data_IF_818920191806
#
_entry.id   IF_818920191806
#
_cell.length_a   1.000
_cell.length_b   1.000
_cell.length_c   1.000
_cell.angle_alpha   90.00
_cell.angle_beta   90.00
_cell.angle_gamma   90.00
#
_symmetry.space_group_name_H-M   'P 1'
#
loop_
_entity.id
_entity.type
_entity.pdbx_description
1 polymer ?
#
# COMPACT_ATOMS: atom_id res chain seq x y z
N UNK A 1 -14.82 17.21 8.07
CA UNK A 1 -15.70 15.83 7.63
C UNK A 1 -15.67 14.98 8.79
N UNK A 2 -17.64 14.48 8.79
CA UNK A 2 -17.90 14.67 10.14
C UNK A 2 -17.78 12.82 10.04
N UNK A 3 -17.55 12.36 11.43
CA UNK A 3 -17.83 10.78 11.15
C UNK A 3 -19.34 10.24 11.52
N UNK A 4 -19.83 9.70 10.31
CA UNK A 4 -21.16 8.86 9.77
C UNK A 4 -21.79 8.07 10.21
N UNK A 5 -22.34 7.24 10.18
CA UNK A 5 -22.44 5.46 10.18
C UNK A 5 -22.85 5.25 8.39
N UNK A 6 -22.01 4.65 8.30
CA UNK A 6 -21.82 4.03 6.68
C UNK A 6 -23.44 3.94 5.97
N UNK A 7 -24.84 3.68 6.89
CA UNK A 7 -25.53 3.57 6.24
C UNK A 7 -26.33 5.03 5.66
N UNK A 8 -25.81 5.79 6.30
CA UNK A 8 -26.29 7.22 6.62
C UNK A 8 -25.80 7.75 5.16
N UNK A 9 -24.86 7.41 4.54
CA UNK A 9 -23.50 8.30 4.06
C UNK A 9 -24.49 8.13 2.22
N UNK A 10 -24.65 9.17 1.75
CA UNK A 10 -25.51 8.88 0.09
C UNK A 10 -24.67 8.07 -0.69
N UNK A 11 -23.36 7.99 -0.81
CA UNK A 11 -22.28 7.65 -1.39
C UNK A 11 -22.05 5.94 -1.40
N UNK A 12 -21.92 5.15 -2.49
CA UNK A 12 -21.29 4.09 -2.39
C UNK A 12 -19.67 3.78 -1.58
N UNK A 13 -19.95 3.19 -0.45
CA UNK A 13 -18.82 3.21 0.82
C UNK A 13 -18.80 1.59 1.02
N UNK A 14 -17.27 0.86 0.88
CA UNK A 14 -16.95 0.25 1.53
C UNK A 14 -15.92 0.65 2.62
N UNK A 15 -16.56 0.54 4.44
CA UNK A 15 -15.49 0.53 5.15
C UNK A 15 -14.77 -0.86 5.72
N UNK A 16 -13.95 -0.33 5.90
CA UNK A 16 -13.19 -2.19 6.63
C UNK A 16 -12.50 -1.62 7.87
N UNK A 17 -12.97 -2.38 9.12
CA UNK A 17 -12.35 -1.42 10.21
C UNK A 17 -11.21 -2.44 10.41
N UNK A 18 -10.29 -2.34 11.88
CA UNK A 18 -9.08 -2.50 11.99
C UNK A 18 -9.24 -4.75 12.42
N UNK A 19 -10.00 -4.92 12.44
CA UNK A 19 -11.09 -6.14 13.08
C UNK A 19 -10.61 -6.86 12.18
N UNK A 20 -11.31 -6.33 10.72
CA UNK A 20 -11.64 -7.15 9.35
C UNK A 20 -10.28 -6.96 8.99
N UNK A 21 -9.55 -6.10 9.05
CA UNK A 21 -8.47 -6.26 8.56
C UNK A 21 -7.32 -7.30 8.50
N UNK A 22 -7.19 -7.50 10.09
CA UNK A 22 -6.89 -8.34 10.93
C UNK A 22 -7.33 -9.81 10.01
N UNK A 23 -8.03 -9.84 10.50
CA UNK A 23 -8.82 -11.64 10.16
C UNK A 23 -8.93 -11.80 8.42
N UNK A 24 -8.58 -10.54 7.77
CA UNK A 24 -8.45 -11.04 6.24
C UNK A 24 -6.87 -11.20 6.15
N UNK A 25 -6.08 -11.37 7.15
CA UNK A 25 -4.46 -11.18 7.04
C UNK A 25 -4.07 -9.89 6.12
N UNK A 26 -5.04 -8.77 5.93
CA UNK A 26 -4.61 -7.88 4.75
C UNK A 26 -3.16 -7.10 5.04
N UNK A 27 -2.15 -7.14 4.44
CA UNK A 27 -0.90 -6.63 4.93
C UNK A 27 -0.65 -5.45 4.16
N UNK A 28 -1.33 -4.88 2.32
CA UNK A 28 -1.22 -3.77 2.19
C UNK A 28 -2.69 -3.26 1.46
N UNK A 29 -2.68 -2.71 0.57
CA UNK A 29 -4.07 -2.33 -0.06
C UNK A 29 -4.22 -3.37 -0.95
N UNK A 30 -3.43 -4.34 -1.52
CA UNK A 30 -3.71 -5.22 -2.71
C UNK A 30 -4.84 -6.26 -2.00
N UNK A 31 -4.31 -6.62 -0.72
CA UNK A 31 -4.84 -7.17 -0.25
C UNK A 31 -6.96 -6.73 0.11
N UNK A 32 -6.82 -5.62 -0.26
CA UNK A 32 -8.05 -5.01 0.22
C UNK A 32 -8.64 -4.86 -0.89
N UNK A 33 -8.07 -4.87 -2.13
CA UNK A 33 -8.78 -4.91 -3.48
C UNK A 33 -9.86 -6.00 -3.39
N UNK A 34 -9.54 -7.45 -2.83
CA UNK A 34 -10.17 -8.92 -2.58
C UNK A 34 -11.47 -8.73 -1.46
N UNK A 35 -11.33 -7.60 -0.71
CA UNK A 35 -12.68 -7.76 0.29
C UNK A 35 -13.49 -6.52 -0.37
N UNK A 36 -13.21 -5.70 -1.01
CA UNK A 36 -13.83 -4.13 -1.61
C UNK A 36 -14.60 -4.61 -3.08
N UNK A 37 -15.63 -4.66 -3.58
CA UNK A 37 -16.43 -5.09 -4.68
C UNK A 37 -16.01 -4.19 -6.01
N UNK A 38 -15.64 -4.76 -7.19
CA UNK A 38 -14.88 -3.70 -7.74
C UNK A 38 -14.17 -2.73 -7.64
N UNK A 39 -12.71 -2.88 -6.98
CA UNK A 39 -11.58 -2.68 -6.72
C UNK A 39 -10.67 -3.72 -6.98
N UNK A 40 -9.66 -2.99 -7.88
CA UNK A 40 -8.21 -3.88 -9.19
C UNK A 40 -7.42 -3.19 -8.56
N UNK A 41 -6.50 -3.57 -7.36
CA UNK A 41 -5.03 -2.64 -7.48
C UNK A 41 -4.24 -4.14 -8.05
N UNK A 42 -3.32 -3.10 -9.30
CA UNK A 42 -2.35 -4.23 -10.45
C UNK A 42 -1.03 -3.65 -9.81
N UNK A 43 -0.45 -4.06 -9.40
CA UNK A 43 0.87 -3.87 -8.61
C UNK A 43 1.61 -3.69 -10.09
N UNK A 44 2.46 -2.67 -10.70
CA UNK A 44 3.50 -2.34 -11.91
C UNK A 44 4.58 -1.88 -11.46
N UNK A 45 5.36 -2.44 -12.14
CA UNK A 45 7.06 -2.05 -12.38
C UNK A 45 7.23 -1.98 -10.55
N UNK A 46 7.60 -3.17 -10.07
CA UNK A 46 7.98 -3.08 -8.58
C UNK A 46 6.70 -3.42 -7.49
N UNK A 47 7.14 -2.82 -5.79
CA UNK A 47 6.54 -3.10 -5.11
C UNK A 47 5.62 -2.25 -4.20
N UNK A 48 6.38 -0.65 -5.09
CA UNK A 48 5.46 -0.01 -4.57
C UNK A 48 4.81 1.21 -5.07
N UNK A 49 4.34 0.35 -6.39
CA UNK A 49 3.70 1.18 -7.29
C UNK A 49 2.89 0.63 -7.78
N UNK A 50 1.04 0.43 -8.22
CA UNK A 50 0.01 0.17 -8.40
C UNK A 50 -0.67 0.45 -9.42
N UNK A 51 -1.67 0.33 -10.31
CA UNK A 51 -2.49 0.85 -10.99
C UNK A 51 -3.76 0.59 -10.35
N UNK A 52 -4.56 1.15 -10.11
CA UNK A 52 -6.06 1.71 -9.08
C UNK A 52 -7.07 1.73 -10.04
N UNK A 53 -7.88 0.33 -10.09
CA UNK A 53 -8.94 0.92 -10.67
C UNK A 53 -10.48 0.45 -10.19
N UNK A 54 -11.56 1.62 -10.07
CA UNK A 54 -12.40 1.50 -9.43
C UNK A 54 -13.24 1.34 -10.80
N UNK A 55 -14.59 0.10 -10.52
CA UNK A 55 -15.59 0.39 -11.92
C UNK A 55 -15.21 0.44 -13.06
N UNK A 56 -13.68 -0.38 -13.29
CA UNK A 56 -13.69 -0.17 -14.51
C UNK A 56 -12.66 1.04 -14.90
N UNK A 57 -13.14 2.59 -13.80
CA UNK A 57 -11.76 3.56 -13.73
C UNK A 57 -10.93 3.72 -13.70
N UNK A 58 -9.80 3.70 -14.39
CA UNK A 58 -8.46 3.63 -13.86
C UNK A 58 -7.68 4.69 -14.87
N UNK A 59 -6.34 4.59 -14.26
CA UNK A 59 -5.19 4.94 -15.07
C UNK A 59 -4.40 4.15 -15.31
N UNK A 60 -3.85 4.12 -16.92
CA UNK A 60 -3.29 2.23 -17.41
C UNK A 60 -1.55 3.09 -16.82
N UNK A 61 -1.32 4.11 -17.12
CA UNK A 61 -0.05 5.22 -17.36
C UNK A 61 0.30 5.69 -15.78
N UNK A 62 1.90 4.82 -15.16
CA UNK A 62 2.31 4.73 -13.58
C UNK A 62 3.30 6.11 -14.18
N UNK A 63 3.98 6.88 -15.26
CA UNK A 63 4.68 7.76 -14.99
C UNK A 63 4.10 8.93 -13.98
N UNK A 64 5.20 9.60 -13.20
CA UNK A 64 4.95 10.17 -11.96
C UNK A 64 3.95 11.37 -12.56
N UNK A 65 4.02 12.01 -13.90
CA UNK A 65 3.60 13.01 -14.46
C UNK A 65 2.32 12.85 -15.08
N UNK A 66 1.73 11.78 -14.68
CA UNK A 66 -0.13 11.45 -14.91
C UNK A 66 -0.39 11.22 -13.56
N UNK A 67 -1.52 12.66 -13.57
CA UNK A 67 -2.47 12.15 -12.64
C UNK A 67 -3.77 10.75 -12.51
N UNK A 68 -3.51 9.88 -11.74
CA UNK A 68 -4.79 8.91 -11.34
C UNK A 68 -5.93 9.30 -10.98
N UNK A 69 -6.31 8.37 -11.81
CA UNK A 69 -8.72 8.23 -11.84
C UNK A 69 -8.61 7.91 -10.70
N UNK A 70 -8.33 7.04 -9.36
CA UNK A 70 -8.75 7.10 -8.19
C UNK A 70 -7.58 7.30 -7.22
N UNK A 71 -7.96 8.14 -6.53
CA UNK A 71 -6.84 8.83 -5.35
C UNK A 71 -6.87 8.10 -4.03
N UNK A 72 -5.40 8.40 -3.93
CA UNK A 72 -5.03 7.77 -2.62
C UNK A 72 -5.00 8.64 -0.98
N UNK A 73 -5.90 8.84 0.01
CA UNK A 73 -5.63 9.08 1.50
C UNK A 73 -5.03 8.79 1.85
N UNK A 74 -4.04 9.16 3.07
CA UNK A 74 -3.98 8.53 4.42
C UNK A 74 -3.68 10.09 5.50
N UNK A 75 -4.73 9.51 6.02
CA UNK A 75 -5.27 10.66 7.78
C UNK A 75 -5.60 12.13 7.03
N UNK A 76 -6.38 11.70 5.97
CA UNK A 76 -7.14 13.05 5.08
C UNK A 76 -5.72 13.92 4.30
N UNK A 77 -4.69 13.16 3.77
CA UNK A 77 -3.87 14.13 3.43
C UNK A 77 -3.64 13.32 1.95
N UNK A 78 -3.69 13.36 0.67
CA UNK A 78 -3.86 13.38 -0.47
C UNK A 78 -2.50 12.67 -0.55
N UNK A 79 -1.86 11.51 -0.81
CA UNK A 79 -0.95 10.81 -1.66
C UNK A 79 -0.68 11.18 -3.57
N UNK A 80 0.12 12.07 -3.39
CA UNK A 80 0.00 12.47 -5.11
C UNK A 80 0.81 11.41 -6.12
N UNK A 81 1.74 10.71 -5.39
CA UNK A 81 2.46 9.83 -6.45
C UNK A 81 2.02 8.47 -6.74
N UNK A 82 2.03 7.62 -7.73
CA UNK A 82 1.63 6.27 -7.50
C UNK A 82 2.40 5.04 -6.41
N UNK A 83 3.55 5.55 -6.33
CA UNK A 83 4.82 5.04 -5.56
C UNK A 83 4.31 4.98 -4.51
N UNK A 84 3.39 5.44 -3.67
CA UNK A 84 3.33 5.11 -2.20
C UNK A 84 1.72 4.62 -2.44
N UNK A 85 1.00 3.94 -3.56
CA UNK A 85 -0.08 3.25 -3.46
C UNK A 85 -0.34 1.94 -3.00
N UNK A 86 0.67 1.43 -2.77
CA UNK A 86 0.91 0.09 -1.54
C UNK A 86 1.00 0.19 -0.01
N UNK A 87 0.27 1.43 0.88
CA UNK A 87 0.78 1.60 1.91
C UNK A 87 0.03 0.03 2.80
N UNK A 88 1.18 -0.02 3.66
CA UNK A 88 1.02 -0.95 4.39
C UNK A 88 -0.11 -0.99 5.14
N UNK A 89 -1.23 -1.84 5.55
CA UNK A 89 -2.70 -1.73 6.16
C UNK A 89 -2.08 -1.51 7.87
N UNK A 90 -1.15 -1.81 8.35
CA UNK A 90 -0.54 -1.86 10.01
C UNK A 90 -0.95 -0.19 10.47
N UNK A 91 -1.36 -0.37 11.68
CA UNK A 91 -2.28 0.45 12.67
C UNK A 91 -2.89 1.23 11.62
N UNK A 92 -3.65 0.79 10.76
CA UNK A 92 -4.64 1.51 10.59
C UNK A 92 -6.09 1.15 11.57
N UNK A 93 -6.85 2.35 11.41
CA UNK A 93 -8.20 1.96 12.21
C UNK A 93 -9.01 1.58 11.28
N UNK A 94 -9.20 2.09 10.05
CA UNK A 94 -10.15 1.68 8.77
C UNK A 94 -9.48 2.11 7.85
N UNK A 95 -10.25 1.19 7.01
CA UNK A 95 -10.06 1.54 5.53
C UNK A 95 -11.23 2.14 5.01
N UNK A 96 -11.16 3.06 4.19
CA UNK A 96 -12.73 3.58 3.39
C UNK A 96 -12.32 3.84 1.95
N UNK A 97 -12.99 2.88 1.01
CA UNK A 97 -13.21 2.90 -0.35
C UNK A 97 -14.57 3.59 -0.79
N UNK A 98 -14.35 4.44 -1.41
CA UNK A 98 -15.63 5.64 -2.19
C UNK A 98 -15.29 5.56 -3.38
N UNK A 99 -16.73 4.53 -3.80
CA UNK A 99 -16.72 4.16 -5.11
C UNK A 99 -17.54 5.61 -6.06
N UNK A 100 -16.94 5.80 -7.51
CA UNK A 100 -17.74 7.01 -8.12
C UNK A 100 -16.83 7.85 -7.93
N UNK A 101 -17.41 9.22 -8.60
CA UNK A 101 -16.92 10.29 -8.74
C UNK A 101 -16.73 11.23 -7.14
N UNK A 102 -15.45 11.21 -6.52
CA UNK A 102 -15.88 12.26 -5.14
C UNK A 102 -15.21 13.55 -5.20
N UNK A 103 -14.97 14.15 -6.74
CA UNK A 103 -14.79 15.85 -6.89
C UNK A 103 -14.92 16.66 -6.00
N UNK A 104 -16.70 16.73 -5.28
CA UNK A 104 -17.03 18.17 -4.85
C UNK A 104 -16.46 17.96 -3.21
N UNK A 105 -15.60 16.84 -2.92
CA UNK A 105 -15.49 16.72 -1.28
C UNK A 105 -13.87 16.85 -1.02
N UNK A 106 -13.05 15.95 -2.41
CA UNK A 106 -12.09 15.53 -2.63
C UNK A 106 -10.98 16.16 -3.14
N UNK A 107 -11.70 17.07 -4.42
CA UNK A 107 -11.07 17.56 -5.49
C UNK A 107 -10.40 16.48 -6.21
N UNK A 108 -9.40 17.40 -7.34
CA UNK A 108 -8.93 17.11 -8.15
C UNK A 108 -8.42 14.69 -7.94
N UNK A 109 -8.45 14.19 -9.13
CA UNK A 109 -7.89 12.65 -9.30
C UNK A 109 -8.73 11.54 -8.34
N UNK A 110 -10.04 12.09 -8.31
CA UNK A 110 -11.07 11.26 -7.92
C UNK A 110 -12.22 10.64 -8.68
N UNK A 111 -11.95 10.36 -10.01
CA UNK A 111 -12.99 10.27 -10.97
C UNK A 111 -13.70 8.60 -10.83
N UNK A 112 -12.92 7.67 -10.78
CA UNK A 112 -13.37 6.71 -10.25
C UNK A 112 -13.82 6.36 -9.07
N UNK A 113 -13.19 7.39 -8.56
CA UNK A 113 -13.53 7.02 -6.24
C UNK A 113 -12.17 7.20 -5.83
N UNK A 114 -11.99 7.02 -4.63
CA UNK A 114 -10.32 7.07 -3.36
C UNK A 114 -10.51 5.86 -2.54
N UNK A 115 -9.24 5.80 -2.00
CA UNK A 115 -9.18 4.86 -0.99
C UNK A 115 -8.96 5.89 0.16
N UNK A 116 -9.20 5.43 1.43
CA UNK A 116 -8.52 6.70 2.35
C UNK A 116 -8.59 5.53 3.57
N UNK A 117 -7.34 5.51 3.87
CA UNK A 117 -6.40 5.06 4.76
C UNK A 117 -6.45 5.48 6.11
N UNK A 118 -7.00 5.93 7.18
CA UNK A 118 -7.14 6.22 8.70
C UNK A 118 -6.37 5.25 9.53
N UNK A 119 -5.25 5.85 10.09
CA UNK A 119 -4.50 5.55 11.05
C UNK A 119 -5.53 5.16 12.59
N UNK A 120 -4.97 4.51 13.40
CA UNK A 120 -5.29 4.65 14.63
C UNK A 120 -4.49 6.09 15.34
N UNK A 121 -5.48 6.74 16.41
CA UNK A 121 -5.02 7.87 17.02
C UNK A 121 -3.95 7.06 18.06
N UNK A 122 -2.83 8.16 18.59
CA UNK A 122 -2.35 7.71 19.95
C UNK A 122 -3.23 8.12 21.05
N UNK A 123 -3.43 6.78 22.19
CA UNK A 123 -4.77 6.53 22.86
C UNK A 123 -4.17 7.57 24.45
N UNK A 124 -3.01 7.92 24.42
CA UNK A 124 -2.19 8.19 26.10
C UNK A 124 -2.38 7.32 27.21
N UNK A 125 -2.51 6.26 26.57
CA UNK A 125 -2.23 5.00 27.64
C UNK A 125 -1.05 4.12 27.11
N UNK A 126 -0.26 3.70 27.73
CA UNK A 126 0.28 2.72 27.86
C UNK A 126 -0.01 1.33 27.23
N UNK A 127 0.06 1.57 25.87
CA UNK A 127 -0.42 -0.08 25.28
C UNK A 127 0.86 -0.29 24.22
N UNK A 128 0.09 -1.24 23.37
CA UNK A 128 0.68 -1.68 22.62
C UNK A 128 0.33 -3.05 21.62
N UNK A 129 0.99 -3.30 20.19
CA UNK A 129 0.37 -4.70 19.60
C UNK A 129 1.97 -5.02 19.08
N UNK A 130 2.41 -6.30 18.54
CA UNK A 130 3.47 -6.94 17.62
C UNK A 130 2.91 -8.11 17.28
N UNK A 131 3.29 -8.04 15.88
CA UNK A 131 3.02 -8.93 14.96
C UNK A 131 4.31 -9.13 14.13
N UNK A 132 3.90 -10.86 14.26
CA UNK A 132 5.42 -11.18 14.00
C UNK A 132 5.14 -12.33 13.00
N UNK A 133 5.42 -12.04 11.92
CA UNK A 133 4.87 -13.49 10.68
C UNK A 133 6.32 -14.19 9.79
N UNK A 134 6.21 -15.28 9.68
CA UNK A 134 6.94 -16.26 9.38
C UNK A 134 6.34 -17.09 8.44
N UNK A 135 6.42 -16.93 7.21
CA UNK A 135 6.55 -17.85 5.95
C UNK A 135 7.54 -18.14 5.26
N UNK A 136 6.66 -19.00 4.32
CA UNK A 136 7.69 -19.72 3.29
C UNK A 136 8.79 -18.64 2.27
N UNK A 137 9.23 -18.99 1.77
CA UNK A 137 10.60 -18.30 1.38
C UNK A 137 11.34 -17.30 1.74
N UNK A 138 11.49 -17.66 3.20
CA UNK A 138 11.84 -16.83 4.46
C UNK A 138 11.46 -15.57 4.52
N UNK A 139 10.25 -15.66 4.10
CA UNK A 139 9.45 -14.24 4.99
C UNK A 139 9.71 -14.04 6.21
N UNK A 140 9.87 -12.95 6.56
CA UNK A 140 9.66 -12.54 8.30
C UNK A 140 9.26 -11.39 8.36
N UNK A 141 8.42 -10.73 8.56
CA UNK A 141 7.69 -9.75 8.82
C UNK A 141 7.98 -9.20 10.73
N UNK A 142 7.92 -8.23 10.75
CA UNK A 142 7.99 -7.33 12.30
C UNK A 142 7.10 -6.15 11.74
N UNK A 143 5.82 -6.16 12.98
CA UNK A 143 5.09 -4.84 12.64
C UNK A 143 5.07 -4.89 14.40
N UNK A 144 5.49 -3.86 14.90
CA UNK A 144 5.05 -2.99 16.39
C UNK A 144 4.55 -1.70 16.44
N UNK A 145 3.66 -1.92 17.03
CA UNK A 145 3.20 -0.29 17.78
C UNK A 145 2.94 0.09 19.26
N UNK A 146 3.56 1.22 19.72
CA UNK A 146 3.38 1.16 20.60
C UNK A 146 3.11 3.06 21.45
N UNK A 147 2.07 2.60 22.57
CA UNK A 147 1.32 4.37 22.87
C UNK A 147 1.81 4.45 24.34
N UNK A 148 2.29 5.55 24.43
CA UNK A 148 2.81 5.94 25.62
C UNK A 148 1.60 6.86 26.37
N UNK A 149 1.93 6.83 27.78
CA UNK A 149 0.92 7.72 28.74
C UNK A 149 1.07 8.82 27.97
N UNK A 150 -0.29 9.34 28.21
CA UNK A 150 -0.19 10.78 28.05
C UNK A 150 0.13 11.89 29.11
N UNK A 151 1.32 12.75 28.84
CA UNK A 151 2.18 13.82 29.31
C UNK A 151 1.06 15.45 29.37
N UNK A 152 1.93 15.88 29.78
CA UNK A 152 1.49 17.54 30.18
C UNK A 152 -0.29 17.69 30.46
N UNK A 153 -0.04 17.38 31.64
CA UNK A 153 -0.76 16.73 32.90
C UNK A 153 -2.37 16.02 31.57
N UNK A 154 -2.32 15.15 30.71
CA UNK A 154 -2.68 14.32 29.88
C UNK A 154 -3.72 14.87 28.55
N UNK A 155 -2.70 16.12 28.17
CA UNK A 155 -3.01 16.82 27.22
C UNK A 155 -2.32 16.03 25.78
N UNK A 156 -1.16 15.43 26.22
CA UNK A 156 0.16 15.13 24.90
C UNK A 156 -0.13 13.87 24.58
N UNK A 157 -0.64 12.70 24.05
CA UNK A 157 -0.27 11.52 23.80
C UNK A 157 0.04 11.42 22.39
N UNK A 158 1.45 10.17 23.06
CA UNK A 158 2.25 9.75 21.68
C UNK A 158 2.41 8.17 21.22
N UNK A 159 2.33 7.85 20.25
CA UNK A 159 2.87 6.91 19.67
C UNK A 159 3.40 6.66 18.75
N UNK A 160 4.28 5.62 18.48
CA UNK A 160 5.40 4.89 17.58
C UNK A 160 4.90 3.68 16.72
N UNK A 161 5.19 4.04 16.05
CA UNK A 161 5.05 2.28 14.88
C UNK A 161 6.07 1.98 14.40
N UNK A 162 6.87 0.65 14.07
CA UNK A 162 7.97 0.19 13.25
C UNK A 162 7.45 -0.88 12.82
N UNK A 163 7.83 -0.84 11.29
CA UNK A 163 7.73 -2.31 10.49
C UNK A 163 8.90 -2.48 9.42
N UNK A 164 8.82 -3.67 9.88
CA UNK A 164 10.30 -4.30 8.76
C UNK A 164 9.21 -5.55 8.28
N UNK A 165 9.58 -5.54 6.19
CA UNK A 165 9.29 -6.52 6.13
C UNK A 165 10.50 -6.85 5.41
N UNK A 166 10.48 -8.44 5.40
CA UNK A 166 11.57 -9.00 4.99
C UNK A 166 10.91 -10.59 4.10
N UNK A 167 11.52 -10.69 2.96
CA UNK A 167 10.77 -11.84 2.30
C UNK A 167 11.42 -12.17 1.08
N UNK A 168 11.60 -13.79 1.32
CA UNK A 168 12.26 -14.32 0.39
C UNK A 168 12.63 -13.97 -1.01
N UNK A 169 12.77 -14.26 -1.85
CA UNK A 169 12.97 -14.12 -3.24
C UNK A 169 12.24 -15.35 -4.18
N UNK A 170 11.17 -14.88 -4.44
CA UNK A 170 10.24 -15.88 -5.56
C UNK A 170 11.21 -16.41 -6.39
N UNK A 171 12.11 -16.06 -7.19
CA UNK A 171 12.41 -16.10 -8.74
C UNK A 171 14.07 -16.45 -8.83
N UNK A 172 14.21 -17.45 -9.39
CA UNK A 172 15.78 -17.57 -9.31
C UNK A 172 16.44 -17.18 -10.81
N UNK A 173 17.35 -16.10 -11.09
CA UNK A 173 17.43 -15.80 -11.64
C UNK A 173 19.09 -16.84 -12.26
N UNK A 174 19.00 -17.45 -13.35
CA UNK A 174 20.44 -17.89 -13.95
C UNK A 174 21.10 -17.56 -14.45
N UNK A 175 21.16 -16.32 -15.09
CA UNK A 175 22.24 -15.68 -15.70
C UNK A 175 23.20 -14.97 -14.21
N UNK A 176 22.03 -14.47 -13.11
CA UNK A 176 23.40 -14.01 -12.12
C UNK A 176 23.45 -14.93 -11.10
N UNK A 177 22.89 -16.11 -11.06
CA UNK A 177 22.78 -17.19 -10.35
C UNK A 177 22.40 -16.75 -8.78
N UNK A 178 21.58 -15.61 -8.79
CA UNK A 178 20.88 -15.07 -7.47
C UNK A 178 19.77 -15.28 -7.25
N UNK A 179 19.05 -15.48 -6.24
CA UNK A 179 17.52 -15.46 -5.69
C UNK A 179 17.08 -13.89 -6.33
N UNK A 180 15.93 -13.64 -6.38
CA UNK A 180 15.29 -12.28 -6.99
C UNK A 180 14.08 -12.00 -7.17
N UNK A 181 13.67 -11.11 -6.57
CA UNK A 181 12.58 -10.69 -6.08
C UNK A 181 12.02 -10.55 -4.45
N UNK A 182 13.05 -10.36 -3.96
CA UNK A 182 13.03 -10.31 -2.38
C UNK A 182 12.34 -9.20 -1.97
N UNK A 183 11.47 -9.00 -0.90
CA UNK A 183 10.99 -7.26 -0.43
C UNK A 183 12.01 -7.00 0.70
N UNK A 184 12.57 -5.74 0.73
CA UNK A 184 12.73 -4.91 1.84
C UNK A 184 12.49 -3.91 2.04
N UNK A 185 11.65 -3.83 3.31
CA UNK A 185 11.14 -2.36 3.37
C UNK A 185 11.19 -2.52 4.83
N UNK A 186 11.83 -1.31 5.55
CA UNK A 186 11.70 -0.58 6.93
C UNK A 186 10.77 0.51 7.26
N UNK A 187 10.15 0.81 7.58
CA UNK A 187 9.37 1.70 7.61
C UNK A 187 8.94 2.34 9.57
N UNK A 188 9.12 3.59 9.84
CA UNK A 188 8.74 4.45 11.20
C UNK A 188 8.15 5.08 10.89
N UNK A 189 7.16 5.29 12.03
CA UNK A 189 5.92 6.46 11.97
C UNK A 189 5.95 6.94 13.85
N UNK A 190 6.16 8.36 13.88
CA UNK A 190 5.95 8.84 15.37
C UNK A 190 4.86 10.02 15.36
N UNK A 191 3.71 9.42 15.61
CA UNK A 191 2.60 10.51 15.92
C UNK A 191 2.38 11.27 17.15
N UNK A 192 1.74 12.26 17.22
CA UNK A 192 1.96 13.10 18.61
C UNK A 192 0.53 13.48 17.95
N UNK A 193 -0.76 13.62 19.30
CA UNK A 193 -1.55 13.90 19.60
C UNK A 193 -2.37 14.87 20.99
N UNK A 194 -2.06 16.22 20.55
CA UNK A 194 -2.17 17.44 21.31
C UNK A 194 -3.51 18.15 21.53
N UNK A 195 -4.36 17.84 22.82
CA UNK A 195 -5.31 18.68 22.81
C UNK A 195 -5.32 19.68 24.15
N UNK A 196 -4.55 20.82 23.33
CA UNK A 196 -4.04 22.14 24.62
C UNK A 196 -5.17 22.47 25.32
N UNK A 197 -6.63 22.37 24.52
CA UNK A 197 -7.62 22.96 25.29
C UNK A 197 -8.86 21.81 24.59
N UNK A 198 -10.41 22.02 25.07
CA UNK A 198 -11.36 20.86 24.41
C UNK A 198 -11.99 21.06 22.84
N UNK A 199 -11.51 22.38 22.72
CA UNK A 199 -12.14 22.78 21.46
C UNK A 199 -11.12 22.75 20.50
N UNK A 200 -9.28 22.59 20.69
CA UNK A 200 -8.35 22.44 19.91
C UNK A 200 -7.74 21.37 19.64
N UNK A 201 -7.45 20.26 18.74
CA UNK A 201 -6.74 19.25 18.61
C UNK A 201 -5.58 19.45 17.66
N UNK A 202 -4.64 18.77 17.85
CA UNK A 202 -3.23 19.13 16.55
C UNK A 202 -2.58 17.93 16.66
N UNK A 203 -2.54 17.22 15.67
CA UNK A 203 -2.10 15.89 15.37
C UNK A 203 -1.26 16.57 14.40
N UNK A 204 0.14 15.75 14.58
CA UNK A 204 1.58 15.70 14.25
C UNK A 204 2.16 14.04 13.99
N UNK A 205 2.44 13.87 12.39
CA UNK A 205 2.91 12.96 12.13
C UNK A 205 4.23 12.94 11.57
N UNK A 206 4.96 11.93 11.84
CA UNK A 206 6.49 11.93 10.56
C UNK A 206 6.37 10.21 10.66
N UNK A 207 6.38 10.22 9.66
CA UNK A 207 6.82 8.99 8.75
C UNK A 207 7.91 8.85 7.73
N UNK A 208 8.94 7.73 8.12
CA UNK A 208 10.21 7.29 7.34
C UNK A 208 9.64 6.27 6.52
N UNK A 209 10.16 5.73 5.50
CA UNK A 209 9.75 4.43 4.52
C UNK A 209 11.40 4.41 3.81
N UNK A 210 11.60 3.51 3.68
CA UNK A 210 13.04 3.07 3.42
C UNK A 210 12.58 1.69 2.24
N UNK A 211 12.46 1.19 0.90
CA UNK A 211 12.51 0.41 0.67
C UNK A 211 13.42 0.21 0.01
N UNK A 212 14.14 -1.21 -0.30
CA UNK A 212 15.39 -1.51 -0.84
C UNK A 212 14.75 -2.96 -1.16
N UNK A 213 13.51 -3.22 -1.51
CA UNK A 213 12.94 -4.42 -2.09
C UNK A 213 13.54 -4.52 -3.79
N UNK A 214 13.55 -5.71 -4.22
CA UNK A 214 13.83 -6.20 -5.70
C UNK A 214 12.78 -5.96 -6.65
N UNK A 215 12.87 -5.00 -7.85
CA UNK A 215 12.15 -5.09 -8.93
C UNK A 215 11.49 -6.05 -9.27
N UNK A 216 10.60 -6.30 -9.84
CA UNK A 216 10.02 -7.59 -10.31
C UNK A 216 10.28 -8.13 -11.39
N UNK A 217 10.86 -9.46 -11.68
CA UNK A 217 11.55 -9.92 -12.53
C UNK A 217 10.60 -10.07 -13.69
N UNK A 218 11.21 -9.29 -14.74
CA UNK A 218 10.04 -9.85 -16.00
C UNK A 218 10.60 -10.50 -16.93
N UNK A 219 9.88 -11.92 -17.69
CA UNK A 219 10.31 -12.83 -18.79
C UNK A 219 9.59 -12.17 -19.97
N UNK A 220 10.27 -12.85 -20.77
CA UNK A 220 9.79 -12.20 -22.27
C UNK A 220 9.05 -13.29 -22.49
N UNK A 221 7.91 -13.37 -22.86
CA UNK A 221 7.00 -14.03 -23.34
C UNK A 221 7.20 -14.48 -25.35
N UNK A 222 8.10 -13.64 -26.05
CA UNK A 222 7.78 -13.48 -27.64
C UNK A 222 8.71 -14.29 -27.94
N UNK A 223 8.40 -15.33 -28.86
CA UNK A 223 8.92 -16.50 -29.54
C UNK A 223 9.89 -15.78 -30.57
N UNK A 224 10.64 -16.01 -31.48
CA UNK A 224 11.18 -15.88 -32.34
C UNK A 224 10.37 -16.11 -33.57
N UNK A 225 9.95 -15.31 -34.02
CA UNK A 225 9.15 -15.44 -35.41
C UNK A 225 7.78 -15.06 -35.28
N UNK A 226 7.33 -14.40 -34.28
CA UNK A 226 6.20 -13.84 -33.66
C UNK A 226 5.66 -12.68 -34.42
N UNK A 227 4.64 -12.22 -34.91
CA UNK A 227 4.30 -11.18 -35.35
C UNK A 227 4.30 -9.54 -35.08
N UNK A 228 5.38 -9.43 -34.34
CA UNK A 228 5.91 -7.67 -34.19
C UNK A 228 6.94 -7.48 -34.84
N UNK A 229 7.42 -7.51 -36.93
CA UNK A 229 8.30 -7.29 -37.07
C UNK A 229 9.05 -5.91 -37.08
N UNK A 230 8.66 -5.24 -36.35
CA UNK A 230 8.74 -3.88 -35.30
C UNK A 230 10.27 -3.96 -34.19
N UNK A 231 9.90 -5.36 -33.68
CA UNK A 231 10.75 -5.61 -32.38
C UNK A 231 11.61 -6.83 -33.05
N UNK A 232 11.90 -6.78 -34.01
CA UNK A 232 12.83 -8.28 -34.37
C UNK A 232 14.27 -8.04 -33.54
N UNK A 233 14.62 -7.15 -33.01
CA UNK A 233 15.22 -7.12 -31.87
C UNK A 233 15.41 -7.77 -30.81
N UNK A 234 14.22 -7.04 -30.45
CA UNK A 234 13.73 -7.13 -28.90
C UNK A 234 13.58 -8.98 -28.77
N UNK A 235 12.58 -9.67 -29.79
CA UNK A 235 12.26 -10.59 -29.91
C UNK A 235 13.77 -11.86 -29.84
N UNK A 236 15.21 -11.34 -30.43
CA UNK A 236 16.28 -12.04 -30.79
C UNK A 236 17.33 -11.96 -29.50
N UNK A 237 16.22 -10.46 -28.19
CA UNK A 237 17.19 -11.17 -27.02
C UNK A 237 16.44 -11.32 -26.11
N UNK A 238 14.98 -11.59 -26.51
CA UNK A 238 13.75 -12.14 -25.78
C UNK A 238 14.21 -13.70 -26.03
N UNK A 239 14.88 -14.28 -27.18
CA UNK A 239 14.67 -15.52 -27.21
C UNK A 239 16.40 -16.04 -26.85
N UNK A 240 17.40 -14.69 -26.84
CA UNK A 240 18.67 -15.30 -26.04
C UNK A 240 18.02 -15.45 -24.31
N UNK A 241 17.28 -14.35 -24.03
CA UNK A 241 16.41 -14.49 -22.42
C UNK A 241 15.66 -15.67 -22.04
N UNK A 242 15.03 -16.02 -22.92
CA UNK A 242 14.44 -17.46 -22.69
C UNK A 242 15.35 -18.70 -21.87
N UNK A 243 16.71 -18.59 -22.56
CA UNK A 243 17.76 -19.10 -22.04
C UNK A 243 18.13 -18.80 -20.79
N UNK A 244 17.49 -17.47 -20.25
CA UNK A 244 17.86 -16.90 -18.43
C UNK A 244 16.93 -17.04 -18.06
N UNK A 245 15.95 -17.89 -18.43
CA UNK A 245 14.53 -18.07 -17.36
C UNK A 245 14.50 -18.10 -15.73
N UNK A 246 13.68 -16.84 -15.14
CA UNK A 246 13.30 -17.08 -14.17
C UNK A 246 12.43 -18.17 -14.03
N UNK A 247 12.99 -19.07 -13.06
CA UNK A 247 12.25 -19.95 -12.52
C UNK A 247 11.63 -20.18 -11.13
N UNK A 248 10.70 -20.07 -10.50
CA UNK A 248 9.95 -19.90 -9.41
C UNK A 248 10.66 -21.24 -8.66
N UNK A 249 11.16 -20.86 -7.45
CA UNK A 249 11.66 -21.46 -6.58
C UNK A 249 10.43 -22.39 -5.86
N UNK A 250 10.79 -23.63 -5.26
CA UNK A 250 9.51 -24.57 -5.52
C UNK A 250 9.98 -25.03 -3.74
#
# INVERSE_FOLDING_TARGET
KREENIQDVPSSVSAMDANTLEKTFARDLMDVAGVSPNLIIDPILGNGTAAISIRGIQMNDVEKSFDPAVAIYQDGIYLATATAALLNTWDAERIEVLRGPQGTMFGRNTVGGLIHVIRSKPTGELGGKINLTAAEDEQKDVKATINFPAILNGTLATKVSAIKLDGGAYFYNKTRESDEGDVDVTSYSISALWNPTDDLEIQITYDDIDDQSDVRPVSCFTQPGELFGLFQNIAAECGNASNLGFHRTV
#
